data_IF_943593566010
#
_entry.id   IF_943593566010
#
_cell.length_a   1.000
_cell.length_b   1.000
_cell.length_c   1.000
_cell.angle_alpha   90.00
_cell.angle_beta   90.00
_cell.angle_gamma   90.00
#
_symmetry.space_group_name_H-M   'P 1'
#
loop_
_entity.id
_entity.type
_entity.pdbx_description
1 polymer ?
#
# COMPACT_ATOMS: atom_id res chain seq x y z
N UNK A 1 -25.72 21.97 66.25
CA UNK A 1 -25.70 21.22 65.55
C UNK A 1 -25.75 21.31 64.30
N UNK A 2 -24.41 21.76 63.62
CA UNK A 2 -24.46 22.44 62.25
C UNK A 2 -23.86 20.54 62.04
N UNK A 3 -24.53 20.24 60.35
CA UNK A 3 -23.88 19.33 59.73
C UNK A 3 -23.53 20.18 58.79
N UNK A 4 -21.98 19.26 58.20
CA UNK A 4 -21.82 19.57 56.91
C UNK A 4 -22.08 19.45 55.49
N UNK A 5 -22.56 19.80 55.24
CA UNK A 5 -23.08 19.86 53.49
C UNK A 5 -22.13 20.27 52.35
N UNK A 6 -21.10 19.45 52.92
CA UNK A 6 -19.98 19.39 51.29
C UNK A 6 -19.81 17.87 51.49
N UNK A 7 -20.12 17.17 50.23
CA UNK A 7 -19.11 16.30 49.07
C UNK A 7 -19.94 15.14 48.19
N UNK A 8 -21.48 15.78 48.13
CA UNK A 8 -22.23 15.27 47.04
C UNK A 8 -21.58 15.39 45.89
N UNK A 9 -20.83 16.51 45.48
CA UNK A 9 -20.61 17.49 43.99
C UNK A 9 -18.92 16.71 43.64
N UNK A 10 -17.93 16.61 44.44
CA UNK A 10 -16.82 15.61 44.61
C UNK A 10 -16.69 14.31 44.15
N UNK A 11 -17.66 13.39 44.27
CA UNK A 11 -17.13 12.23 43.99
C UNK A 11 -17.50 11.70 42.28
N UNK A 12 -18.85 12.65 41.75
CA UNK A 12 -19.34 12.91 40.72
C UNK A 12 -18.24 13.37 40.05
N UNK A 13 -17.61 14.65 40.32
CA UNK A 13 -16.11 15.15 39.69
C UNK A 13 -15.63 13.99 39.61
N UNK A 14 -14.88 13.45 40.34
CA UNK A 14 -14.18 12.46 40.02
C UNK A 14 -13.86 11.06 39.46
N UNK A 15 -15.21 10.93 39.36
CA UNK A 15 -15.78 9.95 37.92
C UNK A 15 -15.80 10.26 36.60
N UNK A 16 -16.76 11.40 36.73
CA UNK A 16 -16.68 12.37 35.31
C UNK A 16 -14.93 12.54 35.07
N UNK A 17 -14.22 12.99 35.55
CA UNK A 17 -12.23 13.13 35.12
C UNK A 17 -11.97 11.54 34.53
N UNK A 18 -12.67 10.69 35.68
CA UNK A 18 -11.92 9.24 35.78
C UNK A 18 -12.12 8.52 34.38
N UNK A 19 -13.49 8.43 33.71
CA UNK A 19 -14.28 8.23 32.66
C UNK A 19 -13.68 9.12 31.31
N UNK A 20 -13.01 10.46 31.50
CA UNK A 20 -12.78 11.75 30.48
C UNK A 20 -11.28 11.28 30.16
N UNK A 21 -10.55 10.95 30.93
CA UNK A 21 -9.59 10.58 31.05
C UNK A 21 -9.07 8.84 30.21
N UNK A 22 -10.16 7.68 30.41
CA UNK A 22 -10.10 6.73 29.87
C UNK A 22 -10.57 6.71 28.74
N UNK A 23 -11.10 7.63 28.44
CA UNK A 23 -11.83 7.59 27.24
C UNK A 23 -11.15 8.40 26.23
N UNK A 24 -10.49 9.69 26.61
CA UNK A 24 -8.70 10.39 25.97
C UNK A 24 -7.92 9.48 25.54
N UNK A 25 -7.81 8.55 26.31
CA UNK A 25 -6.33 6.93 26.61
C UNK A 25 -7.40 6.29 25.03
N UNK A 26 -7.93 5.99 25.20
CA UNK A 26 -8.56 4.75 24.25
C UNK A 26 -8.39 5.82 23.13
N UNK A 27 -9.25 6.89 22.85
CA UNK A 27 -9.49 7.60 21.89
C UNK A 27 -8.06 8.13 21.10
N UNK A 28 -7.32 8.48 21.72
CA UNK A 28 -5.94 8.84 21.27
C UNK A 28 -5.39 7.30 20.72
N UNK A 29 -5.22 6.32 21.55
CA UNK A 29 -4.91 5.10 20.84
C UNK A 29 -5.36 4.55 19.97
N UNK A 30 -6.61 4.59 19.98
CA UNK A 30 -7.74 4.27 18.18
C UNK A 30 -7.17 5.42 17.26
N UNK A 31 -6.97 6.73 17.76
CA UNK A 31 -6.47 7.72 16.63
C UNK A 31 -5.29 7.82 16.64
N UNK A 32 -4.31 7.37 17.19
CA UNK A 32 -2.55 6.72 16.85
C UNK A 32 -3.15 5.45 16.10
N UNK A 33 -2.98 4.41 16.31
CA UNK A 33 -3.56 3.18 15.47
C UNK A 33 -3.89 3.13 13.60
N UNK A 34 -5.05 3.92 14.01
CA UNK A 34 -5.63 4.15 12.56
C UNK A 34 -4.92 5.71 11.43
N UNK A 35 -4.61 6.49 12.00
CA UNK A 35 -3.47 7.63 11.83
C UNK A 35 -2.42 7.13 11.08
N UNK A 36 -1.94 5.99 11.62
CA UNK A 36 -0.59 5.26 11.34
C UNK A 36 -1.16 4.68 10.48
N UNK A 37 -1.70 3.69 9.98
CA UNK A 37 -2.48 2.97 8.64
C UNK A 37 -2.45 4.03 7.41
N UNK A 38 -3.10 4.91 7.86
CA UNK A 38 -3.48 5.89 7.15
C UNK A 38 -2.06 6.53 6.21
N UNK A 39 -0.95 6.86 7.28
CA UNK A 39 0.18 7.48 7.01
C UNK A 39 1.14 6.30 6.18
N UNK A 40 0.80 5.10 6.68
CA UNK A 40 1.88 4.04 5.59
C UNK A 40 0.95 3.77 4.58
N UNK A 41 -0.18 4.21 4.09
CA UNK A 41 -0.77 4.08 2.52
C UNK A 41 -0.05 5.16 2.07
N UNK A 42 -0.15 6.38 2.91
CA UNK A 42 0.33 7.47 1.60
C UNK A 42 1.82 7.83 1.46
N UNK A 43 2.69 6.84 2.49
CA UNK A 43 3.86 6.73 2.17
C UNK A 43 4.56 5.53 1.02
N UNK A 44 3.82 4.80 0.80
CA UNK A 44 3.82 3.81 0.21
C UNK A 44 3.80 4.07 -1.40
N UNK A 45 2.39 4.84 -1.29
CA UNK A 45 2.51 5.44 -2.72
C UNK A 45 3.26 6.58 -3.12
N UNK A 46 3.78 7.72 -1.91
CA UNK A 46 4.87 8.32 -2.73
C UNK A 46 5.91 7.16 -2.97
N UNK A 47 6.42 6.41 -2.34
CA UNK A 47 7.33 5.90 -2.48
C UNK A 47 7.38 5.27 -4.38
N UNK A 48 6.30 4.50 -4.64
CA UNK A 48 5.80 4.18 -5.79
C UNK A 48 5.87 5.24 -6.82
N UNK A 49 6.16 6.15 -6.94
CA UNK A 49 5.64 7.27 -7.58
C UNK A 49 6.61 7.87 -7.78
N UNK A 50 7.58 8.16 -6.82
CA UNK A 50 8.67 9.16 -6.42
C UNK A 50 10.10 7.76 -6.86
N UNK A 51 10.02 6.91 -6.22
CA UNK A 51 11.56 5.93 -6.59
C UNK A 51 11.34 4.86 -7.07
N UNK A 52 9.81 4.13 -6.98
CA UNK A 52 9.71 3.30 -7.75
C UNK A 52 9.41 3.27 -9.47
N UNK A 53 8.69 4.22 -9.47
CA UNK A 53 8.23 3.78 -11.09
C UNK A 53 10.14 4.67 -11.93
N UNK A 54 10.63 5.70 -11.48
CA UNK A 54 11.85 5.77 -12.35
C UNK A 54 13.12 4.30 -11.89
N UNK A 55 12.92 3.86 -11.13
CA UNK A 55 14.01 2.58 -10.97
C UNK A 55 13.09 1.41 -12.03
N UNK A 56 12.32 1.15 -11.90
CA UNK A 56 11.41 0.48 -13.38
C UNK A 56 11.71 0.65 -14.54
N UNK A 57 12.03 1.87 -14.83
CA UNK A 57 12.36 2.91 -16.10
C UNK A 57 13.49 2.11 -16.43
N UNK A 58 14.68 2.52 -15.30
CA UNK A 58 15.80 2.46 -15.29
C UNK A 58 16.28 1.11 -15.41
N UNK A 59 15.78 -0.18 -14.97
CA UNK A 59 15.87 -1.53 -15.29
C UNK A 59 15.07 -2.16 -16.26
N UNK A 60 14.39 -1.40 -17.58
CA UNK A 60 14.02 -1.59 -18.73
C UNK A 60 15.77 -1.59 -19.18
N UNK A 61 16.14 -0.03 -19.18
CA UNK A 61 16.33 0.38 -19.85
C UNK A 61 18.16 -0.08 -20.02
N UNK A 62 18.03 -0.46 -18.56
CA UNK A 62 19.84 -0.75 -18.65
C UNK A 62 19.35 -2.75 -19.15
N UNK A 63 18.39 -3.58 -18.87
CA UNK A 63 18.29 -4.51 -19.79
C UNK A 63 18.05 -4.96 -21.03
N UNK A 64 17.65 -3.06 -21.49
CA UNK A 64 18.03 -2.92 -23.02
C UNK A 64 19.39 -2.75 -23.45
N UNK A 65 19.48 -1.80 -22.90
CA UNK A 65 21.34 -1.80 -23.23
C UNK A 65 22.04 -2.99 -22.95
N UNK A 66 21.84 -3.91 -22.08
CA UNK A 66 23.05 -5.22 -21.60
C UNK A 66 22.57 -5.85 -23.13
N UNK A 67 21.58 -6.23 -23.20
CA UNK A 67 21.29 -7.07 -24.42
C UNK A 67 21.98 -6.31 -25.88
N UNK A 68 21.80 -4.46 -26.09
CA UNK A 68 22.70 -4.64 -26.99
C UNK A 68 23.99 -4.40 -27.09
N UNK A 69 24.72 -4.17 -25.98
CA UNK A 69 25.66 -4.55 -25.76
C UNK A 69 26.17 -5.74 -26.06
N UNK A 70 25.55 -6.60 -25.54
CA UNK A 70 26.25 -8.21 -25.74
C UNK A 70 26.51 -8.90 -27.20
N UNK A 71 25.14 -8.07 -28.08
CA UNK A 71 25.13 -8.55 -29.22
C UNK A 71 26.19 -7.36 -30.01
N UNK A 72 26.56 -6.34 -29.67
CA UNK A 72 27.72 -5.69 -30.36
C UNK A 72 28.95 -5.84 -30.29
N UNK A 73 29.12 -6.68 -28.76
CA UNK A 73 30.57 -8.00 -28.16
C UNK A 73 30.51 -8.54 -29.56
N UNK A 74 28.93 -9.30 -29.52
CA UNK A 74 29.49 -10.27 -30.34
C UNK A 74 29.19 -10.31 -32.08
N UNK A 75 29.21 -8.77 -32.36
CA UNK A 75 29.76 -8.46 -33.54
C UNK A 75 28.14 -8.38 -34.89
N UNK A 76 27.19 -8.30 -33.72
CA UNK A 76 25.98 -8.02 -34.47
C UNK A 76 25.68 -6.69 -35.00
N UNK A 77 25.62 -6.70 -36.43
CA UNK A 77 25.09 -5.36 -36.64
C UNK A 77 23.83 -4.27 -36.41
N UNK A 78 22.75 -4.96 -35.92
CA UNK A 78 21.69 -4.56 -35.52
C UNK A 78 21.69 -3.78 -34.18
N UNK A 79 22.54 -4.83 -33.56
CA UNK A 79 22.67 -4.16 -32.32
C UNK A 79 23.62 -3.25 -32.12
N UNK A 80 24.68 -2.82 -32.36
CA UNK A 80 25.81 -1.89 -32.91
C UNK A 80 24.97 -0.97 -33.49
N UNK A 81 24.20 -0.62 -34.58
CA UNK A 81 23.22 0.44 -34.69
C UNK A 81 22.40 0.98 -33.74
N UNK A 82 21.88 -0.18 -33.09
CA UNK A 82 21.08 0.53 -32.28
C UNK A 82 21.64 0.68 -30.52
N UNK A 83 22.55 0.40 -30.07
CA UNK A 83 23.47 0.76 -28.92
C UNK A 83 23.40 2.45 -28.39
N UNK A 84 23.77 3.50 -29.03
CA UNK A 84 23.91 4.47 -28.77
C UNK A 84 22.18 5.05 -28.21
N UNK A 85 21.17 4.72 -28.68
CA UNK A 85 19.55 4.76 -28.57
C UNK A 85 19.60 4.26 -27.41
N UNK A 86 20.23 2.89 -26.77
CA UNK A 86 19.66 2.33 -25.78
C UNK A 86 20.61 3.10 -24.53
N UNK A 87 21.72 3.58 -24.46
CA UNK A 87 23.12 4.02 -24.01
C UNK A 87 21.97 5.35 -23.49
N UNK A 88 20.99 6.20 -24.86
CA UNK A 88 20.44 7.39 -24.58
C UNK A 88 19.74 7.00 -22.96
N UNK A 89 18.35 6.13 -23.43
CA UNK A 89 17.56 5.59 -22.66
C UNK A 89 18.00 5.48 -20.85
N UNK A 90 18.81 4.46 -21.31
CA UNK A 90 19.52 4.48 -19.70
C UNK A 90 19.82 5.53 -18.86
N UNK A 91 20.78 6.63 -19.36
CA UNK A 91 21.21 8.35 -19.25
C UNK A 91 20.13 8.57 -18.74
N UNK A 92 18.70 8.88 -19.41
CA UNK A 92 17.97 9.37 -19.05
C UNK A 92 16.97 9.18 -17.99
N UNK A 93 16.91 7.80 -17.37
CA UNK A 93 16.13 6.87 -16.65
C UNK A 93 17.75 7.25 -15.09
N UNK A 94 18.63 6.88 -15.31
CA UNK A 94 20.09 7.31 -14.41
C UNK A 94 19.16 8.83 -13.95
N UNK A 95 19.54 9.86 -14.73
CA UNK A 95 19.14 11.50 -14.20
C UNK A 95 17.43 11.25 -13.85
N UNK A 96 17.04 10.86 -14.29
CA UNK A 96 15.18 11.21 -13.34
C UNK A 96 15.24 10.22 -11.95
N UNK A 97 15.65 9.23 -11.56
CA UNK A 97 16.50 8.88 -10.24
C UNK A 97 17.29 9.38 -9.98
N UNK A 98 18.38 10.32 -9.78
CA UNK A 98 19.07 10.88 -9.43
C UNK A 98 18.03 12.56 -9.17
N UNK A 99 16.90 13.17 -9.80
CA UNK A 99 16.42 14.30 -9.90
C UNK A 99 15.20 13.60 -8.84
N UNK A 100 14.40 12.16 -9.12
CA UNK A 100 13.60 11.62 -7.71
C UNK A 100 14.45 11.68 -6.48
N UNK A 101 15.41 11.27 -6.03
CA UNK A 101 16.33 11.06 -4.78
C UNK A 101 16.84 12.55 -4.44
N UNK A 102 17.16 13.19 -5.03
CA UNK A 102 17.40 14.41 -4.55
C UNK A 102 16.22 15.41 -4.25
N UNK A 103 15.48 15.06 -4.33
CA UNK A 103 14.19 15.69 -3.67
C UNK A 103 13.79 16.20 -2.52
N UNK A 104 13.57 17.42 -1.87
CA UNK A 104 12.97 17.36 -0.42
C UNK A 104 11.47 16.89 -0.09
N UNK A 105 11.35 15.52 -0.25
CA UNK A 105 9.89 15.24 -0.53
C UNK A 105 9.98 15.24 1.71
N UNK A 106 9.06 15.74 2.12
CA UNK A 106 8.64 15.68 3.39
C UNK A 106 7.64 14.33 3.70
N UNK A 107 7.34 13.16 2.34
CA UNK A 107 7.00 12.04 2.43
C UNK A 107 7.86 11.02 2.65
N UNK A 108 8.84 11.37 2.14
CA UNK A 108 9.92 10.28 2.09
C UNK A 108 10.95 10.61 3.52
N UNK A 109 10.61 11.14 4.29
CA UNK A 109 11.40 11.38 5.39
C UNK A 109 11.57 10.04 6.58
N UNK A 110 10.10 9.38 6.30
CA UNK A 110 10.33 7.70 6.99
C UNK A 110 11.05 6.63 6.29
N UNK A 111 11.39 7.33 4.81
CA UNK A 111 11.74 6.05 3.74
C UNK A 111 13.13 5.59 3.91
N UNK A 112 13.94 6.09 4.93
CA UNK A 112 15.41 5.82 5.47
C UNK A 112 16.17 4.38 4.63
N UNK A 113 15.73 3.85 4.57
CA UNK A 113 16.40 2.27 4.31
C UNK A 113 16.02 2.08 2.61
N UNK A 114 14.81 2.53 1.92
CA UNK A 114 14.78 2.71 1.19
C UNK A 114 15.35 4.11 0.21
N UNK A 115 15.34 4.84 0.91
CA UNK A 115 16.30 5.79 -0.15
C UNK A 115 18.13 5.26 0.01
N UNK A 116 18.29 4.96 1.25
CA UNK A 116 19.55 4.18 1.11
C UNK A 116 20.18 3.47 0.43
N UNK A 117 19.07 2.41 -0.04
CA UNK A 117 19.69 1.49 -1.41
C UNK A 117 19.61 2.35 -2.89
N UNK A 118 18.23 3.15 -2.99
CA UNK A 118 18.36 4.27 -4.14
C UNK A 118 19.71 5.24 -4.15
N UNK A 119 20.46 5.84 -3.33
CA UNK A 119 21.71 6.21 -3.20
C UNK A 119 23.27 5.02 -3.66
N UNK A 120 22.54 4.03 -3.10
CA UNK A 120 23.67 2.97 -3.54
C UNK A 120 23.71 2.40 -4.64
N UNK A 121 22.52 2.28 -5.39
CA UNK A 121 22.40 2.11 -6.58
C UNK A 121 22.94 3.46 -7.70
N UNK A 122 22.58 4.38 -7.25
CA UNK A 122 23.21 6.17 -7.61
C UNK A 122 24.85 5.75 -8.00
N UNK A 123 25.46 5.32 -6.62
CA UNK A 123 26.59 5.28 -6.83
C UNK A 123 27.04 4.14 -7.44
N UNK A 124 26.57 3.23 -7.45
CA UNK A 124 26.78 1.97 -8.64
C UNK A 124 26.76 2.45 -10.09
N UNK A 125 25.70 3.07 -10.34
CA UNK A 125 26.10 3.97 -11.45
C UNK A 125 26.73 5.03 -12.05
N UNK A 126 27.51 5.29 -11.21
CA UNK A 126 28.59 6.17 -11.51
C UNK A 126 29.31 5.69 -11.88
N UNK A 127 29.67 4.32 -11.94
CA UNK A 127 30.48 3.71 -12.47
C UNK A 127 29.79 2.94 -14.17
N UNK A 128 28.96 3.62 -14.62
CA UNK A 128 28.55 2.72 -15.87
C UNK A 128 29.18 3.51 -17.04
N UNK A 129 29.96 4.76 -16.96
CA UNK A 129 31.00 4.83 -18.05
C UNK A 129 32.13 3.92 -18.40
N UNK A 130 32.77 3.56 -17.68
CA UNK A 130 33.60 2.51 -17.18
C UNK A 130 33.46 1.40 -17.72
N UNK A 131 32.31 0.68 -17.11
CA UNK A 131 31.71 -0.79 -17.70
C UNK A 131 31.50 -0.25 -19.58
N UNK A 132 30.85 0.87 -20.03
CA UNK A 132 30.77 0.96 -21.20
C UNK A 132 31.82 0.94 -22.10
N UNK A 133 32.95 1.45 -21.53
CA UNK A 133 34.19 1.94 -21.86
C UNK A 133 35.17 0.07 -21.79
N UNK A 134 34.85 -0.90 -20.96
CA UNK A 134 34.88 -2.03 -21.07
C UNK A 134 34.70 -2.75 -21.98
N UNK A 135 33.00 -3.05 -22.04
CA UNK A 135 32.02 -3.23 -23.60
C UNK A 135 32.48 -3.10 -24.41
N UNK A 136 33.27 -1.52 -24.74
CA UNK A 136 33.65 -0.85 -25.97
C UNK A 136 34.65 -1.41 -26.51
N UNK A 137 35.96 -2.16 -25.80
CA UNK A 137 36.64 -2.91 -25.53
C UNK A 137 36.51 -3.91 -25.71
N UNK A 138 35.69 -4.84 -26.06
CA UNK A 138 35.04 -5.84 -26.32
C UNK A 138 35.27 -7.24 -25.06
N UNK A 139 35.07 -6.26 -24.04
CA UNK A 139 35.25 -7.34 -22.88
C UNK A 139 34.00 -8.11 -22.73
N UNK A 140 33.79 -9.38 -22.09
CA UNK A 140 32.27 -10.02 -22.50
C UNK A 140 32.26 -9.40 -20.82
N UNK A 141 33.03 -9.66 -19.77
CA UNK A 141 32.55 -9.38 -18.28
C UNK A 141 31.94 -8.27 -17.98
N UNK A 142 31.75 -7.33 -19.15
CA UNK A 142 30.88 -5.88 -18.72
C UNK A 142 29.26 -6.32 -18.98
N UNK A 143 29.00 -7.65 -19.65
CA UNK A 143 27.66 -8.02 -19.75
C UNK A 143 27.13 -8.70 -17.96
N UNK A 144 28.18 -9.35 -17.42
CA UNK A 144 28.13 -9.58 -16.00
C UNK A 144 27.92 -8.40 -15.26
N UNK A 145 28.65 -7.17 -15.39
CA UNK A 145 28.91 -5.51 -14.68
C UNK A 145 27.11 -5.26 -14.92
N UNK A 146 26.88 -5.64 -16.14
CA UNK A 146 24.80 -5.03 -16.46
C UNK A 146 24.01 -5.68 -15.31
N UNK A 147 24.34 -7.41 -15.52
CA UNK A 147 23.56 -7.83 -14.38
C UNK A 147 23.88 -7.68 -12.87
N UNK A 148 24.73 -6.88 -12.36
CA UNK A 148 24.58 -6.73 -11.39
C UNK A 148 24.34 -5.33 -11.20
N UNK A 149 24.07 -4.54 -11.94
CA UNK A 149 23.57 -2.63 -11.93
C UNK A 149 21.97 -3.34 -11.90
N UNK A 150 21.33 -4.06 -12.98
CA UNK A 150 20.26 -4.57 -12.36
C UNK A 150 19.84 -5.29 -11.04
N UNK A 151 20.50 -5.86 -10.67
CA UNK A 151 20.42 -6.59 -9.55
C UNK A 151 20.41 -5.93 -8.35
N UNK A 152 21.22 -4.55 -8.44
CA UNK A 152 21.16 -3.54 -7.09
C UNK A 152 20.04 -2.73 -7.18
N UNK A 153 19.26 -2.70 -8.87
CA UNK A 153 18.18 -1.72 -9.36
C UNK A 153 17.35 -2.43 -8.86
N UNK A 154 17.11 -3.36 -8.74
CA UNK A 154 15.73 -4.67 -7.86
C UNK A 154 15.87 -4.64 -6.26
N UNK A 155 17.56 -4.44 -5.65
CA UNK A 155 17.42 -4.15 -4.22
C UNK A 155 16.58 -3.08 -4.18
N UNK A 156 16.39 -1.71 -4.48
CA UNK A 156 15.76 -1.02 -4.03
C UNK A 156 14.34 -1.41 -3.24
N UNK A 157 13.98 -2.25 -4.04
CA UNK A 157 12.14 -3.24 -3.70
C UNK A 157 12.92 -4.36 -2.49
N UNK A 158 12.94 -3.11 -1.25
CA UNK A 158 13.14 -4.20 -0.40
C UNK A 158 11.52 -4.42 1.02
N UNK A 159 11.42 -4.91 1.98
CA UNK A 159 10.17 -5.28 2.92
C UNK A 159 9.69 -3.61 2.97
N UNK A 160 9.99 -2.27 2.96
CA UNK A 160 9.61 -1.35 3.41
C UNK A 160 8.51 -0.79 2.28
N UNK A 161 8.64 -1.57 1.43
CA UNK A 161 7.36 -1.54 0.48
C UNK A 161 6.47 -2.07 0.13
N UNK A 162 5.85 -3.09 1.60
CA UNK A 162 4.69 -3.24 2.09
C UNK A 162 4.33 -2.71 3.10
N UNK A 163 2.89 -2.28 2.88
CA UNK A 163 2.08 -1.86 4.27
C UNK A 163 2.08 -3.18 5.34
N UNK A 164 2.84 -3.65 6.43
CA UNK A 164 2.05 -3.77 7.40
C UNK A 164 1.79 -5.33 7.26
N UNK A 165 2.63 -6.88 7.28
CA UNK A 165 2.23 -7.80 7.20
C UNK A 165 0.71 -8.09 6.94
N UNK A 166 0.61 -7.91 5.48
CA UNK A 166 -1.02 -7.98 5.08
C UNK A 166 -0.62 -8.52 3.45
N UNK A 167 -1.89 -9.12 3.17
CA UNK A 167 -1.82 -10.26 1.91
C UNK A 167 -1.31 -8.88 0.42
N UNK A 168 -1.28 -7.87 0.79
CA UNK A 168 -1.17 -7.10 -0.08
C UNK A 168 0.72 -6.89 -0.16
N UNK A 169 1.48 -7.15 1.21
CA UNK A 169 2.07 -6.89 0.84
C UNK A 169 3.06 -7.54 0.78
N UNK A 170 2.29 -9.01 0.68
CA UNK A 170 3.13 -10.43 0.19
C UNK A 170 2.79 -10.61 -1.11
N UNK A 171 1.73 -9.91 -1.78
CA UNK A 171 1.94 -10.04 -3.18
C UNK A 171 2.31 -9.09 -3.95
N UNK A 172 2.96 -7.82 -3.75
CA UNK A 172 3.74 -6.68 -3.61
C UNK A 172 4.91 -7.92 -3.74
N UNK A 173 5.72 -8.01 -2.78
CA UNK A 173 6.97 -8.85 -2.55
C UNK A 173 6.34 -9.90 -3.80
N UNK A 174 5.78 -10.71 -4.27
CA UNK A 174 5.38 -11.75 -5.19
C UNK A 174 5.55 -11.38 -6.53
N UNK A 175 5.23 -10.04 -6.91
CA UNK A 175 5.26 -9.25 -7.90
C UNK A 175 6.46 -9.08 -8.77
N UNK A 176 7.54 -8.75 -7.67
CA UNK A 176 9.11 -7.82 -7.74
C UNK A 176 9.23 -9.48 -7.94
N UNK A 177 9.09 -10.02 -7.00
CA UNK A 177 10.18 -11.99 -7.41
C UNK A 177 9.29 -12.81 -8.76
N UNK A 178 8.15 -12.10 -9.23
CA UNK A 178 8.02 -12.24 -10.95
C UNK A 178 8.61 -11.65 -11.71
N UNK A 179 9.17 -10.28 -11.61
CA UNK A 179 10.00 -9.33 -12.05
C UNK A 179 10.91 -10.12 -12.43
N UNK A 180 11.46 -10.37 -11.02
CA UNK A 180 13.32 -11.09 -10.81
C UNK A 180 13.31 -12.24 -12.05
N UNK A 181 12.19 -13.36 -12.22
CA UNK A 181 12.16 -14.83 -12.51
C UNK A 181 12.08 -14.25 -14.35
N UNK A 182 11.07 -13.12 -14.93
CA UNK A 182 11.25 -12.64 -16.33
C UNK A 182 13.02 -12.09 -16.31
N UNK A 183 13.62 -11.36 -15.33
CA UNK A 183 14.90 -10.96 -15.42
C UNK A 183 15.47 -12.02 -15.87
N UNK A 184 15.62 -13.13 -15.24
CA UNK A 184 16.42 -14.26 -15.39
C UNK A 184 16.15 -15.01 -17.26
N UNK A 185 15.05 -14.82 -17.48
CA UNK A 185 15.05 -15.20 -18.79
C UNK A 185 15.60 -14.37 -19.92
N UNK A 186 15.71 -12.96 -19.59
CA UNK A 186 16.28 -12.05 -20.26
C UNK A 186 17.71 -12.41 -19.79
N UNK A 187 18.52 -12.97 -19.18
CA UNK A 187 19.65 -13.33 -19.43
C UNK A 187 20.34 -14.15 -20.12
N UNK A 188 19.36 -15.21 -20.10
CA UNK A 188 19.25 -16.11 -20.93
C UNK A 188 19.13 -15.69 -22.17
N UNK A 189 18.10 -14.99 -22.63
CA UNK A 189 18.65 -14.36 -24.25
C UNK A 189 19.36 -13.77 -24.40
N UNK A 190 19.83 -12.96 -23.46
CA UNK A 190 21.25 -12.16 -23.91
C UNK A 190 22.56 -13.38 -23.98
N UNK A 191 22.51 -13.94 -23.09
CA UNK A 191 23.76 -14.70 -23.46
C UNK A 191 23.70 -15.81 -24.74
N UNK A 192 22.35 -16.26 -24.84
CA UNK A 192 22.71 -17.13 -26.20
C UNK A 192 22.61 -16.14 -27.37
N UNK A 193 21.64 -15.43 -27.66
CA UNK A 193 21.68 -14.35 -29.08
C UNK A 193 23.26 -13.62 -28.86
N UNK A 194 24.23 -13.75 -27.63
CA UNK A 194 25.44 -13.43 -28.22
C UNK A 194 26.07 -14.26 -28.57
N UNK A 195 25.96 -15.69 -28.18
CA UNK A 195 26.93 -17.08 -28.52
C UNK A 195 26.33 -17.03 -29.50
N UNK A 196 25.23 -16.96 -30.35
CA UNK A 196 24.74 -17.52 -31.26
C UNK A 196 24.94 -16.42 -32.53
N UNK A 197 25.06 -15.33 -32.57
CA UNK A 197 25.80 -14.28 -32.91
C UNK A 197 27.29 -14.32 -33.56
N UNK A 198 28.00 -15.03 -32.37
CA UNK A 198 29.29 -15.35 -32.44
C UNK A 198 29.57 -16.42 -33.22
N UNK A 199 28.35 -17.17 -33.43
CA UNK A 199 29.00 -18.04 -34.30
C UNK A 199 28.85 -19.47 -33.50
N UNK A 200 28.62 -19.79 -32.36
CA UNK A 200 29.07 -20.87 -31.56
C UNK A 200 28.28 -20.62 -30.41
N UNK A 201 27.97 -22.01 -29.42
CA UNK A 201 27.72 -22.30 -28.44
C UNK A 201 28.37 -22.80 -27.62
N UNK A 202 29.42 -22.06 -26.71
CA UNK A 202 30.41 -22.87 -25.61
C UNK A 202 30.09 -23.65 -24.94
N UNK A 203 30.97 -24.42 -24.35
CA UNK A 203 30.67 -25.48 -22.59
C UNK A 203 30.21 -24.71 -21.66
N UNK A 204 30.89 -23.72 -21.64
CA UNK A 204 30.46 -22.81 -20.40
C UNK A 204 29.56 -22.19 -20.73
N UNK A 205 28.74 -21.70 -21.96
CA UNK A 205 27.64 -21.01 -22.22
C UNK A 205 26.31 -22.08 -21.49
N UNK A 206 26.49 -23.63 -22.19
CA UNK A 206 25.71 -24.21 -22.14
C UNK A 206 25.28 -24.14 -20.51
N UNK A 207 26.30 -24.74 -19.64
CA UNK A 207 26.84 -24.50 -18.17
C UNK A 207 26.19 -23.51 -17.21
N UNK A 208 26.33 -22.01 -18.03
CA UNK A 208 25.56 -20.91 -17.39
C UNK A 208 24.03 -20.49 -18.04
N UNK A 209 23.49 -21.22 -19.03
CA UNK A 209 22.39 -21.33 -19.70
C UNK A 209 21.86 -22.14 -18.43
N UNK A 210 22.06 -23.53 -18.40
CA UNK A 210 21.46 -24.57 -17.57
C UNK A 210 21.11 -23.69 -15.57
N UNK A 211 22.05 -23.78 -15.51
CA UNK A 211 22.17 -22.65 -14.23
C UNK A 211 21.21 -21.58 -14.38
N UNK A 212 21.15 -20.21 -14.89
CA UNK A 212 19.68 -19.39 -15.03
C UNK A 212 18.38 -20.50 -15.03
N UNK A 213 18.70 -21.28 -16.42
CA UNK A 213 17.00 -22.53 -16.23
C UNK A 213 16.93 -22.87 -15.06
N UNK A 214 17.54 -23.16 -14.44
CA UNK A 214 17.31 -23.85 -12.96
C UNK A 214 16.72 -22.95 -11.88
N UNK A 215 17.30 -22.04 -12.03
CA UNK A 215 17.24 -20.72 -10.62
C UNK A 215 15.64 -20.17 -11.54
N UNK A 216 15.83 -19.72 -12.78
CA UNK A 216 14.61 -19.19 -13.14
C UNK A 216 13.30 -19.64 -12.81
N UNK A 217 13.47 -20.97 -13.25
CA UNK A 217 12.09 -22.11 -13.07
C UNK A 217 12.09 -22.04 -11.33
N UNK A 218 12.79 -22.27 -10.61
CA UNK A 218 12.42 -22.62 -9.31
C UNK A 218 12.06 -21.27 -8.59
N UNK A 219 13.04 -19.86 -8.93
CA UNK A 219 12.27 -18.32 -8.85
C UNK A 219 10.63 -18.32 -9.03
N UNK A 220 10.21 -18.60 -10.32
CA UNK A 220 9.07 -18.55 -10.61
C UNK A 220 7.72 -19.17 -10.03
N UNK A 221 7.92 -20.38 -9.48
CA UNK A 221 7.08 -21.12 -8.77
C UNK A 221 7.34 -20.83 -7.14
N UNK A 222 8.52 -20.43 -6.94
CA UNK A 222 8.18 -19.53 -5.73
C UNK A 222 7.43 -18.10 -5.52
N UNK A 223 7.98 -17.01 -6.96
CA UNK A 223 7.15 -15.92 -6.58
C UNK A 223 5.56 -16.09 -6.65
N UNK A 224 5.55 -17.16 -7.46
CA UNK A 224 3.64 -17.28 -7.44
C UNK A 224 3.00 -17.58 -6.43
N UNK A 225 3.76 -18.06 -5.11
CA UNK A 225 2.79 -18.93 -3.88
C UNK A 225 2.21 -17.54 -3.59
N UNK A 226 2.70 -15.90 -3.52
CA UNK A 226 2.00 -15.01 -2.45
C UNK A 226 1.70 -14.41 -3.36
N UNK A 227 0.95 -14.41 -4.69
CA UNK A 227 -0.31 -14.22 -5.73
C UNK A 227 -1.47 -14.51 -5.30
N UNK A 228 -2.83 -14.60 -5.51
CA UNK A 228 -4.13 -14.76 -5.58
C UNK A 228 -3.80 -15.97 -6.31
N UNK A 229 -4.76 -16.39 -6.05
CA UNK A 229 -4.97 -17.89 -6.63
C UNK A 229 -5.36 -17.61 -8.87
N UNK A 230 -5.99 -16.16 -9.17
CA UNK A 230 -6.09 -15.79 -10.77
C UNK A 230 -5.25 -15.48 -10.98
N UNK A 231 -4.42 -15.11 -10.20
CA UNK A 231 -2.84 -14.77 -10.77
C UNK A 231 -1.73 -15.96 -10.78
N UNK A 232 -2.03 -16.90 -9.84
CA UNK A 232 -1.28 -18.27 -9.75
C UNK A 232 -1.54 -18.82 -11.00
N UNK A 233 -3.10 -19.26 -11.50
CA UNK A 233 -3.52 -19.71 -12.57
C UNK A 233 -2.99 -19.23 -13.60
N UNK A 234 -3.28 -18.14 -14.06
CA UNK A 234 -2.43 -17.01 -14.98
C UNK A 234 -0.67 -17.50 -15.49
N UNK A 235 -0.25 -17.29 -14.63
CA UNK A 235 1.10 -17.73 -14.51
C UNK A 235 0.81 -19.42 -15.05
N UNK A 236 0.40 -20.17 -14.44
CA UNK A 236 0.58 -21.87 -14.72
C UNK A 236 0.07 -22.07 -16.08
N UNK A 237 -1.13 -21.57 -16.79
CA UNK A 237 -1.42 -21.26 -18.03
C UNK A 237 -0.36 -20.62 -18.71
N UNK A 238 0.44 -19.40 -18.48
CA UNK A 238 1.36 -19.28 -19.15
C UNK A 238 2.61 -19.97 -19.56
N UNK A 239 3.00 -20.46 -18.39
CA UNK A 239 4.23 -21.95 -18.44
C UNK A 239 3.77 -23.06 -19.17
N UNK A 240 2.58 -23.28 -19.40
CA UNK A 240 2.31 -24.57 -19.60
C UNK A 240 1.92 -24.55 -20.73
N UNK A 241 1.75 -23.15 -21.46
CA UNK A 241 1.02 -22.56 -22.74
C UNK A 241 2.28 -23.33 -24.13
N UNK A 242 2.03 -22.92 -25.05
CA UNK A 242 2.87 -23.40 -26.08
C UNK A 242 4.16 -22.31 -26.16
N UNK A 243 4.20 -20.73 -25.86
CA UNK A 243 4.77 -20.16 -25.70
C UNK A 243 6.30 -20.48 -25.37
N UNK A 244 5.75 -21.41 -23.71
CA UNK A 244 6.76 -21.40 -22.85
C UNK A 244 7.35 -23.56 -23.62
N UNK A 245 6.12 -24.25 -23.79
CA UNK A 245 7.07 -25.28 -24.88
C UNK A 245 7.95 -25.10 -26.05
N UNK A 246 7.59 -23.91 -26.48
CA UNK A 246 8.98 -23.76 -27.13
C UNK A 246 10.35 -23.66 -26.68
N UNK A 247 10.27 -22.56 -25.82
CA UNK A 247 11.35 -22.48 -25.22
C UNK A 247 11.99 -23.23 -24.66
N UNK A 248 11.41 -23.98 -24.24
CA UNK A 248 11.56 -25.18 -23.50
C UNK A 248 12.41 -26.08 -24.40
N UNK A 249 11.86 -26.72 -25.19
CA UNK A 249 12.03 -27.27 -26.64
C UNK A 249 13.37 -26.64 -27.04
N UNK A 250 13.62 -25.65 -27.08
CA UNK A 250 15.31 -25.25 -27.35
C UNK A 250 16.21 -24.92 -26.54
N UNK A 251 15.77 -25.18 -24.75
CA UNK A 251 16.54 -24.82 -23.93
C UNK A 251 17.23 -26.70 -23.85
N UNK A 252 16.09 -27.78 -23.57
CA UNK A 252 16.26 -28.99 -24.18
C UNK A 252 17.56 -29.12 -24.98
N UNK A 253 17.58 -28.78 -26.45
CA UNK A 253 18.13 -29.11 -27.78
C UNK A 253 19.96 -28.58 -27.01
N UNK A 254 19.44 -27.32 -26.29
CA UNK A 254 20.81 -26.52 -26.00
C UNK A 254 21.35 -27.10 -24.93
N UNK A 255 20.95 -27.68 -24.33
CA UNK A 255 21.37 -28.71 -23.27
C UNK A 255 21.75 -30.41 -23.55
N UNK A 256 21.21 -30.78 -24.27
CA UNK A 256 21.36 -31.95 -25.13
C UNK A 256 23.02 -32.20 -25.05
N UNK A 257 23.75 -32.95 -24.38
CA UNK A 257 25.01 -33.78 -24.19
C UNK A 257 25.24 -34.59 -25.49
N UNK A 258 24.27 -35.24 -25.80
CA UNK A 258 24.57 -35.84 -27.28
C UNK A 258 24.92 -34.93 -28.36
N UNK A 259 24.32 -34.03 -28.22
CA UNK A 259 24.19 -32.85 -29.78
C UNK A 259 23.58 -33.81 -31.07
N UNK A 260 22.43 -34.49 -30.60
CA UNK A 260 21.66 -35.18 -31.45
C UNK A 260 21.22 -34.59 -32.16
N UNK A 261 20.76 -33.07 -32.06
CA UNK A 261 20.17 -32.19 -33.02
C UNK A 261 20.73 -31.32 -33.10
N UNK A 262 20.69 -30.50 -34.49
CA UNK A 262 21.74 -29.52 -34.72
C UNK A 262 21.23 -27.95 -33.84
N UNK A 263 21.91 -27.06 -33.63
CA UNK A 263 22.14 -26.22 -32.56
C UNK A 263 20.89 -25.25 -33.59
N UNK A 264 20.40 -24.20 -32.59
CA UNK A 264 19.73 -23.63 -33.05
C UNK A 264 19.79 -22.20 -33.34
N UNK A 265 19.27 -21.51 -34.75
CA UNK A 265 20.31 -20.48 -35.13
C UNK A 265 19.55 -19.16 -34.14
N UNK A 266 20.61 -18.24 -34.25
CA UNK A 266 20.01 -17.07 -33.15
C UNK A 266 18.24 -16.53 -33.91
N UNK A 267 17.51 -17.10 -35.27
CA UNK A 267 16.24 -16.46 -35.19
C UNK A 267 15.94 -17.52 -34.93
N UNK A 268 15.88 -18.74 -34.81
CA UNK A 268 15.15 -19.70 -34.17
C UNK A 268 14.68 -19.64 -32.67
N UNK A 269 16.06 -19.37 -32.15
CA UNK A 269 15.91 -18.81 -30.85
C UNK A 269 15.26 -17.67 -30.54
N UNK A 270 15.57 -16.60 -31.28
CA UNK A 270 14.36 -15.09 -30.98
C UNK A 270 12.49 -15.23 -30.63
N UNK A 271 12.54 -16.16 -31.81
CA UNK A 271 11.36 -16.84 -32.06
C UNK A 271 10.78 -17.35 -31.10
N UNK A 272 11.22 -18.19 -29.97
CA UNK A 272 11.08 -19.04 -29.19
C UNK A 272 11.44 -17.79 -28.18
N UNK A 273 12.02 -17.19 -27.76
CA UNK A 273 12.50 -16.37 -26.50
C UNK A 273 11.64 -15.19 -26.64
N UNK A 274 11.44 -14.36 -27.65
CA UNK A 274 10.54 -13.50 -27.31
C UNK A 274 9.47 -13.46 -27.07
N UNK A 275 8.41 -14.25 -27.64
CA UNK A 275 6.96 -14.20 -26.76
C UNK A 275 6.78 -15.16 -25.32
N UNK A 276 7.74 -15.67 -25.27
CA UNK A 276 8.03 -16.25 -23.86
C UNK A 276 8.31 -14.86 -22.56
N UNK A 277 9.03 -14.45 -23.00
CA UNK A 277 9.70 -12.87 -22.05
C UNK A 277 8.32 -11.73 -22.22
N UNK A 278 7.71 -11.82 -23.45
CA UNK A 278 6.83 -10.80 -23.73
C UNK A 278 5.62 -11.35 -22.92
N UNK A 279 5.00 -12.81 -22.87
CA UNK A 279 4.57 -13.23 -22.06
C UNK A 279 4.48 -12.60 -20.17
N UNK A 280 5.72 -13.42 -20.20
CA UNK A 280 6.28 -12.71 -18.75
C UNK A 280 5.58 -11.49 -18.29
N UNK A 281 6.22 -10.52 -19.05
CA UNK A 281 6.22 -9.04 -18.70
C UNK A 281 4.78 -8.76 -19.23
N UNK A 282 4.02 -8.92 -19.70
CA UNK A 282 2.44 -9.07 -19.94
C UNK A 282 1.68 -9.40 -18.34
N UNK A 283 2.32 -10.39 -17.84
CA UNK A 283 1.81 -11.18 -16.88
C UNK A 283 2.38 -10.27 -15.50
N UNK A 284 3.68 -9.93 -15.77
CA UNK A 284 3.81 -8.77 -14.62
C UNK A 284 3.37 -7.86 -14.21
N UNK A 285 3.01 -7.02 -15.73
CA UNK A 285 2.68 -5.71 -15.52
C UNK A 285 0.88 -5.77 -15.29
N UNK A 286 0.47 -7.25 -15.92
CA UNK A 286 -1.61 -7.48 -15.51
C UNK A 286 -1.24 -7.51 -13.76
N UNK A 287 -0.57 -8.64 -13.20
CA UNK A 287 -0.64 -8.80 -11.23
C UNK A 287 -0.29 -7.48 -10.78
N UNK A 288 0.83 -6.73 -11.11
CA UNK A 288 0.78 -5.51 -10.88
C UNK A 288 0.03 -4.70 -10.66
N UNK A 289 -1.11 -4.33 -11.67
CA UNK A 289 -2.21 -3.21 -12.15
C UNK A 289 -3.41 -4.03 -11.26
N UNK A 290 -3.73 -5.11 -11.03
CA UNK A 290 -4.51 -5.88 -10.45
C UNK A 290 -4.42 -5.43 -9.16
N UNK A 291 -3.45 -6.15 -8.37
CA UNK A 291 -2.84 -5.62 -7.02
C UNK A 291 -3.08 -4.28 -6.74
N UNK A 292 -2.64 -3.22 -7.33
CA UNK A 292 -3.18 -1.65 -7.30
C UNK A 292 -4.80 -1.51 -7.32
N UNK A 293 -5.66 -2.41 -8.05
CA UNK A 293 -6.82 -2.13 -8.09
C UNK A 293 -7.55 -2.74 -6.99
N UNK A 294 -6.62 -3.78 -6.60
CA UNK A 294 -7.31 -4.63 -5.26
C UNK A 294 -7.05 -3.47 -4.23
N UNK A 295 -5.84 -3.29 -4.04
CA UNK A 295 -5.97 -1.97 -2.93
C UNK A 295 -6.38 -0.70 -2.72
N UNK A 296 -6.96 -0.25 -3.64
CA UNK A 296 -7.50 1.01 -4.44
C UNK A 296 -8.82 0.99 -3.27
N UNK A 297 -9.58 0.05 -2.73
CA UNK A 297 -10.89 0.08 -1.74
C UNK A 297 -10.76 -0.10 -0.65
N UNK A 298 -9.46 -0.44 -0.28
CA UNK A 298 -9.21 -0.65 0.92
C UNK A 298 -8.59 0.31 1.43
N UNK A 299 -7.70 1.24 0.72
CA UNK A 299 -7.03 2.18 0.91
C UNK A 299 -7.97 3.22 1.31
N UNK A 300 -9.39 3.60 0.59
CA UNK A 300 -10.31 4.56 0.70
C UNK A 300 -10.67 4.40 1.88
N UNK A 301 -11.22 2.87 2.41
CA UNK A 301 -11.96 2.70 3.61
C UNK A 301 -11.46 3.06 4.69
N UNK A 302 -9.71 2.85 4.39
CA UNK A 302 -9.02 2.75 5.63
C UNK A 302 -8.86 4.30 5.93
N UNK A 303 -9.10 5.04 4.62
CA UNK A 303 -8.60 6.93 5.17
C UNK A 303 -10.13 7.61 5.63
N UNK A 304 -11.25 6.90 4.80
CA UNK A 304 -12.44 7.02 5.67
C UNK A 304 -12.82 6.70 7.05
N UNK A 305 -12.40 5.83 7.05
CA UNK A 305 -12.77 4.86 8.80
C UNK A 305 -11.55 5.86 9.34
N UNK A 306 -10.48 6.21 8.97
CA UNK A 306 -9.44 7.50 9.95
C UNK A 306 -9.99 8.38 10.43
N UNK A 307 -10.69 9.12 9.17
CA UNK A 307 -11.62 10.32 9.40
C UNK A 307 -12.46 10.62 10.28
N UNK A 308 -13.48 9.17 10.16
CA UNK A 308 -14.62 8.95 11.32
C UNK A 308 -14.19 8.42 12.59
N UNK A 309 -12.80 7.79 12.66
CA UNK A 309 -12.72 7.75 13.88
C UNK A 309 -12.03 9.17 14.81
N UNK A 310 -11.37 9.97 14.20
CA UNK A 310 -10.79 11.05 14.77
C UNK A 310 -11.57 12.12 15.07
N UNK A 311 -12.72 12.57 13.64
CA UNK A 311 -13.88 13.48 14.04
C UNK A 311 -14.61 12.94 15.45
N UNK A 312 -15.11 11.30 15.14
CA UNK A 312 -16.30 11.33 16.34
C UNK A 312 -16.00 11.52 17.20
N UNK A 313 -14.43 10.91 17.83
CA UNK A 313 -13.61 10.95 18.96
C UNK A 313 -13.32 12.33 19.74
N UNK A 314 -13.33 13.91 18.75
CA UNK A 314 -13.26 14.93 18.76
C UNK A 314 -14.47 14.83 19.24
N UNK A 315 -15.27 15.02 18.61
CA UNK A 315 -16.93 15.43 19.22
C UNK A 315 -17.26 15.03 20.13
N UNK A 316 -17.08 13.51 20.40
CA UNK A 316 -17.64 12.99 21.97
C UNK A 316 -16.52 13.82 22.93
N UNK A 317 -15.19 13.73 22.67
CA UNK A 317 -14.20 14.70 23.82
C UNK A 317 -15.21 16.40 23.63
N UNK A 318 -15.62 16.92 22.80
CA UNK A 318 -15.90 18.31 23.11
C UNK A 318 -17.39 18.17 23.89
N UNK A 319 -18.32 17.10 23.68
CA UNK A 319 -19.52 17.03 24.25
C UNK A 319 -19.44 17.03 25.39
N UNK A 320 -18.25 16.00 26.39
CA UNK A 320 -18.02 15.74 27.16
C UNK A 320 -17.46 16.93 27.93
N UNK A 321 -16.78 17.76 27.35
CA UNK A 321 -16.44 19.03 28.14
C UNK A 321 -17.65 19.96 28.37
N UNK A 322 -18.02 20.11 27.49
CA UNK A 322 -19.62 21.08 27.64
C UNK A 322 -20.25 20.30 28.76
N UNK A 323 -20.51 19.04 29.15
CA UNK A 323 -21.39 18.67 29.58
C UNK A 323 -21.04 18.72 30.98
N UNK A 324 -19.71 18.76 31.26
CA UNK A 324 -18.95 19.04 32.64
C UNK A 324 -18.69 20.84 32.70
N UNK A 325 -18.73 21.27 31.92
CA UNK A 325 -19.11 22.64 32.54
C UNK A 325 -20.31 23.16 32.35
N UNK A 326 -21.60 22.40 32.13
CA UNK A 326 -22.77 22.89 32.32
C UNK A 326 -23.62 22.80 33.77
N UNK A 327 -22.82 20.88 34.18
CA UNK A 327 -23.09 20.87 35.53
C UNK A 327 -22.51 21.47 36.26
N UNK A 328 -21.03 21.99 36.65
CA UNK A 328 -20.75 23.12 36.90
C UNK A 328 -21.27 24.55 37.55
N UNK A 329 -21.95 24.79 36.07
CA UNK A 329 -22.84 26.17 35.80
C UNK A 329 -24.30 26.23 36.62
N UNK A 330 -24.88 25.10 36.88
CA UNK A 330 -25.74 25.24 38.16
C UNK A 330 -26.05 25.54 39.08
N UNK A 331 -26.23 26.82 39.32
CA UNK A 331 -26.72 27.30 40.62
C UNK A 331 -27.51 26.00 41.52
N UNK A 332 -27.33 25.83 42.67
CA UNK A 332 -28.14 24.90 43.29
C UNK A 332 -29.15 26.10 43.91
N UNK A 333 -30.23 25.92 43.35
CA UNK A 333 -31.65 26.39 43.70
C UNK A 333 -31.61 26.23 45.45
N UNK A 334 -31.76 27.28 46.30
CA UNK A 334 -31.80 27.53 47.68
C UNK A 334 -33.40 27.59 47.91
N UNK A 335 -33.96 26.42 48.65
CA UNK A 335 -35.32 26.39 49.30
C UNK A 335 -35.47 27.87 49.96
N UNK A 336 -35.79 28.84 49.77
CA UNK A 336 -36.82 29.83 50.83
C UNK A 336 -37.79 28.86 52.06
N UNK A 337 -37.10 28.38 52.83
CA UNK A 337 -38.01 28.10 53.99
C UNK A 337 -38.29 29.75 54.79
N UNK A 338 -39.72 29.64 54.12
CA UNK A 338 -40.17 30.96 55.26
C UNK A 338 -40.91 30.85 56.69
N UNK A 339 -40.36 30.63 57.45
CA UNK A 339 -40.85 30.88 58.90
C UNK A 339 -39.82 31.76 59.74
N UNK A 340 -40.87 32.77 60.71
CA UNK A 340 -40.86 32.98 61.48
C UNK A 340 -42.06 34.21 62.15
N UNK A 341 -43.25 33.60 63.22
CA UNK A 341 -44.14 33.92 63.95
C UNK A 341 -43.88 35.59 65.01
N UNK A 342 -44.52 35.32 64.96
CA UNK A 342 -45.12 36.30 66.23
C UNK A 342 -44.92 38.22 66.71
N UNK A 343 -45.95 38.60 66.72
CA UNK A 343 -46.73 39.41 67.65
C UNK A 343 -46.04 40.88 67.58
N UNK A 344 -47.09 41.95 67.44
CA UNK A 344 -47.77 42.72 68.52
C UNK A 344 -48.90 43.86 68.01
N UNK A 345 -50.27 43.13 68.59
CA UNK A 345 -51.61 44.45 68.68
C UNK A 345 -51.58 45.32 69.15
N UNK A 346 -52.16 46.46 69.63
CA UNK A 346 -53.44 46.53 68.82
C UNK A 346 -54.06 48.32 68.48
N UNK A 347 -55.10 48.00 67.99
CA UNK A 347 -56.46 48.88 68.62
C UNK A 347 -57.55 49.29 67.61
N UNK A 348 -58.84 49.03 67.78
CA UNK A 348 -60.12 49.64 67.41
C UNK A 348 -60.97 48.86 66.12
N UNK A 349 -62.09 48.07 66.85
CA UNK A 349 -63.45 47.99 66.97
C UNK A 349 -64.42 48.67 65.74
N UNK A 350 -65.07 48.00 64.89
CA UNK A 350 -66.15 47.01 65.46
C UNK A 350 -67.12 46.16 64.22
N UNK A 351 -67.92 46.16 64.65
CA UNK A 351 -68.45 44.16 64.11
C UNK A 351 -69.44 43.92 63.03
N UNK A 352 -69.88 42.34 62.67
CA UNK A 352 -70.71 41.38 62.84
C UNK A 352 -71.48 41.20 61.77
N UNK A 353 -72.43 39.97 61.03
CA UNK A 353 -71.55 38.73 61.45
C UNK A 353 -72.07 37.83 60.46
N UNK A 354 -71.84 36.29 60.45
CA UNK A 354 -71.98 35.48 58.89
C UNK A 354 -73.47 34.18 59.55
N UNK A 355 -73.17 32.79 58.94
CA UNK A 355 -72.66 32.26 57.60
C UNK A 355 -73.70 31.06 57.15
N UNK A 356 -73.16 30.72 56.21
CA UNK A 356 -74.13 29.45 55.82
C UNK A 356 -73.09 28.52 54.69
N UNK A 357 -72.68 27.26 55.36
CA UNK A 357 -72.25 25.85 54.66
C UNK A 357 -72.95 25.36 53.87
N UNK A 358 -73.08 24.51 52.72
CA UNK A 358 -73.20 23.28 52.32
C UNK A 358 -72.38 22.50 51.25
N UNK A 359 -71.63 21.80 51.42
CA UNK A 359 -70.97 20.76 50.22
C UNK A 359 -72.11 20.37 49.55
N UNK A 360 -71.90 19.14 48.59
CA UNK A 360 -70.68 18.72 47.80
C UNK A 360 -71.60 18.26 46.33
N UNK A 361 -70.54 18.16 45.02
CA UNK A 361 -70.99 17.21 43.65
C UNK A 361 -69.91 17.38 43.16
N UNK A 362 -68.77 15.87 42.39
CA UNK A 362 -68.31 16.02 40.96
C UNK A 362 -68.83 15.67 39.98
N UNK A 363 -68.76 15.16 38.88
CA UNK A 363 -68.11 16.01 37.84
C UNK A 363 -69.05 16.07 36.59
N UNK A 364 -68.34 16.38 35.36
CA UNK A 364 -68.40 16.14 34.18
C UNK A 364 -68.10 16.89 33.33
N UNK A 365 -67.56 17.57 31.98
CA UNK A 365 -67.20 16.19 31.28
C UNK A 365 -66.40 16.87 29.81
N UNK A 366 -65.27 16.24 29.39
CA UNK A 366 -64.68 16.69 28.30
C UNK A 366 -64.70 15.92 27.23
N UNK A 367 -65.61 16.56 26.47
CA UNK A 367 -65.95 15.82 24.97
C UNK A 367 -65.23 16.09 24.14
N UNK A 368 -64.96 15.05 22.56
CA UNK A 368 -64.87 15.18 21.87
C UNK A 368 -63.39 15.68 21.07
N UNK A 369 -62.76 14.46 21.02
CA UNK A 369 -61.91 14.00 19.92
C UNK A 369 -62.69 13.72 18.27
N UNK A 370 -62.23 14.14 17.35
CA UNK A 370 -62.07 13.72 16.15
C UNK A 370 -63.24 12.77 15.52
N UNK A 371 -63.43 13.08 14.20
CA UNK A 371 -64.37 12.17 12.98
C UNK A 371 -63.91 11.99 12.32
N UNK A 372 -64.16 10.38 11.47
CA UNK A 372 -64.12 9.39 11.34
C UNK A 372 -63.88 9.12 9.37
N UNK A 373 -62.97 7.77 9.77
CA UNK A 373 -62.86 7.25 8.38
C UNK A 373 -63.22 5.58 8.12
N UNK A 374 -63.88 5.44 7.81
CA UNK A 374 -65.09 3.84 7.42
C UNK A 374 -64.05 2.86 6.91
N UNK A 375 -64.98 1.53 7.27
CA UNK A 375 -64.52 0.56 7.17
C UNK A 375 -64.70 -0.46 5.91
N UNK A 376 -64.79 -1.64 5.86
CA UNK A 376 -65.21 -2.85 5.03
C UNK A 376 -64.45 -3.66 4.86
N UNK A 377 -64.82 -4.92 5.69
CA UNK A 377 -65.25 -6.53 5.29
C UNK A 377 -65.84 -7.26 5.81
N UNK A 378 -66.69 -7.92 5.52
CA UNK A 378 -66.33 -8.84 3.99
C UNK A 378 -67.42 -9.44 3.50
N UNK A 379 -67.33 -10.23 2.34
CA UNK A 379 -68.32 -10.64 1.12
C UNK A 379 -67.80 -10.71 0.02
#
# INVERSE_FOLDING_TARGET
MNGPATTTAEPLRRLFAAAAVMLIVLWSYAAYLTGRDAADLLRVQALAETLGQPTDRLIRDLQTERHRTAGTIAGGPREMATLADARSGTDRSVAALRDATGGTDLRLLTAGAVRDRADTLLRRLDGLADLRAEADAGRPEAVTGYDQLIDVAFAVYGPEWGARESSLAAETRSVVALARTRELLAREDTLLTAALTGGRVTPDDRRRLGELIDVRRYAGDEAVTGLPGSDQDAYQTLVQGPRFAALRSLEDRLLDPAGARPEPDAQEWQKASGPALAGLDDLVRSTARQSVQRATPGAALVLVRTGAVLGLGLIALVALLLTGARVLRRPAVAPHRAVHAGSAAPAGETPGPPPVDDRPRVPTGNRNGAAPGAPARDG
#
